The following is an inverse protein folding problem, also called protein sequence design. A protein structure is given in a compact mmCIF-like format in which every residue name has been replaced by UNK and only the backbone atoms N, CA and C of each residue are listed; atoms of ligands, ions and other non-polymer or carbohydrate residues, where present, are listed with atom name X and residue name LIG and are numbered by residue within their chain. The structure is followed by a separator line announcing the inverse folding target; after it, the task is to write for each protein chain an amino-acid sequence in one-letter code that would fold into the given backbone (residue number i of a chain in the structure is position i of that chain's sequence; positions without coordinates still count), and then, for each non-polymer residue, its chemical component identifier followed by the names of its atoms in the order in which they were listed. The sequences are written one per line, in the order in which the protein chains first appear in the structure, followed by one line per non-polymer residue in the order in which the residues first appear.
data_IF_903338827597
#
_entry.id   IF_903338827597
#
_cell.length_a   1.000
_cell.length_b   1.000
_cell.length_c   1.000
_cell.angle_alpha   90.00
_cell.angle_beta   90.00
_cell.angle_gamma   90.00
#
_symmetry.space_group_name_H-M   'P 1'
#
loop_
_entity.id
_entity.type
_entity.pdbx_description
1 polymer ?
#
# COMPACT_ATOMS: atom_id res chain seq x y z
N UNK A 1 -1.87 -12.35 -18.14
CA UNK A 1 -2.84 -11.17 -17.57
C UNK A 1 -3.99 -12.09 -16.90
N UNK A 2 -3.79 -13.15 -16.68
CA UNK A 2 -4.89 -13.91 -15.33
C UNK A 2 -4.40 -13.84 -14.05
N UNK A 3 -3.26 -12.94 -13.58
CA UNK A 3 -3.07 -12.76 -11.92
C UNK A 3 -2.82 -11.30 -12.11
N UNK A 4 -3.40 -10.61 -12.64
CA UNK A 4 -3.07 -8.99 -12.09
C UNK A 4 -4.58 -8.55 -11.44
N UNK A 5 -4.11 -8.42 -10.27
CA UNK A 5 -5.05 -8.10 -9.03
C UNK A 5 -6.09 -6.57 -9.59
N UNK A 6 -7.40 -6.62 -9.36
CA UNK A 6 -7.44 -4.80 -9.04
C UNK A 6 -7.05 -4.19 -8.04
N UNK A 7 -6.37 -3.07 -8.29
CA UNK A 7 -5.44 -2.16 -7.34
C UNK A 7 -6.27 -1.21 -6.93
N UNK A 8 -6.69 -1.25 -5.69
CA UNK A 8 -6.97 -0.07 -5.16
C UNK A 8 -6.57 0.24 -4.15
N UNK A 9 -6.55 1.76 -3.71
CA UNK A 9 -6.53 2.78 -2.18
C UNK A 9 -7.25 3.30 -1.91
N UNK A 10 -7.27 3.26 -0.61
CA UNK A 10 -8.49 3.14 -0.01
C UNK A 10 -7.98 4.38 1.17
N UNK A 11 -8.16 5.52 1.17
CA UNK A 11 -8.00 6.96 2.07
C UNK A 11 -8.95 7.00 3.54
N UNK A 12 -8.39 6.78 5.01
CA UNK A 12 -8.94 7.11 6.19
C UNK A 12 -8.23 7.89 5.99
N UNK A 13 -9.51 8.66 7.26
CA UNK A 13 -9.31 9.80 8.31
C UNK A 13 -9.06 9.60 9.81
N UNK A 14 -8.47 10.20 10.11
CA UNK A 14 -8.18 9.61 11.78
C UNK A 14 -8.83 10.63 12.40
N UNK A 15 -9.96 10.57 13.48
CA UNK A 15 -10.49 11.13 14.21
C UNK A 15 -9.43 11.87 14.89
N UNK A 16 -9.95 13.60 15.55
CA UNK A 16 -9.29 14.67 16.00
C UNK A 16 -8.83 14.00 17.57
N UNK A 17 -7.47 14.42 18.06
CA UNK A 17 -7.14 13.82 18.99
C UNK A 17 -5.97 12.84 19.05
N UNK A 18 -6.13 11.91 18.01
CA UNK A 18 -4.63 10.65 17.81
C UNK A 18 -3.55 11.49 17.07
N UNK A 19 -3.11 10.71 18.55
CA UNK A 19 -1.29 10.86 17.85
C UNK A 19 -1.08 10.21 16.65
N UNK A 20 0.17 10.50 15.77
CA UNK A 20 1.04 9.92 15.01
C UNK A 20 1.00 8.50 14.99
N UNK A 21 1.54 7.88 16.03
CA UNK A 21 1.73 6.55 16.73
C UNK A 21 0.25 6.00 16.99
N UNK A 22 -0.88 6.37 17.65
CA UNK A 22 -1.42 5.73 17.53
C UNK A 22 -2.67 5.68 16.26
N UNK A 23 -2.68 6.17 14.83
CA UNK A 23 -3.18 6.03 13.64
C UNK A 23 -2.04 5.09 13.14
N UNK A 24 -1.07 4.42 13.46
CA UNK A 24 -0.31 3.53 12.60
C UNK A 24 -0.38 1.82 13.17
N UNK A 25 -0.13 2.33 14.81
CA UNK A 25 -0.74 1.08 15.52
C UNK A 25 -2.39 0.68 15.25
N UNK A 26 -3.16 1.33 15.20
CA UNK A 26 -4.76 1.06 14.54
C UNK A 26 -4.90 0.41 12.88
N UNK A 27 -4.16 1.30 12.00
CA UNK A 27 -3.86 0.58 10.39
C UNK A 27 -3.04 -0.25 11.13
N UNK A 28 -1.82 -0.62 11.72
CA UNK A 28 -1.86 -2.00 11.44
C UNK A 28 -2.23 -3.13 12.24
N UNK A 29 -3.48 -2.58 13.26
CA UNK A 29 -4.33 -4.02 14.22
C UNK A 29 -5.75 -4.39 12.93
N UNK A 30 -6.11 -3.10 12.22
CA UNK A 30 -7.04 -2.42 11.02
C UNK A 30 -6.64 -3.82 10.28
N UNK A 31 -5.43 -3.90 9.53
CA UNK A 31 -4.97 -4.37 8.49
C UNK A 31 -4.60 -6.37 8.80
N UNK A 32 -4.07 -6.48 9.99
CA UNK A 32 -4.50 -7.95 10.73
C UNK A 32 -5.60 -8.42 10.86
N UNK A 33 -6.89 -7.65 11.17
CA UNK A 33 -8.31 -8.25 11.36
C UNK A 33 -8.70 -8.85 9.73
N UNK A 34 -8.68 -7.18 8.72
CA UNK A 34 -8.99 -7.47 7.89
C UNK A 34 -8.39 -8.59 7.06
N UNK A 35 -7.21 -9.29 7.62
CA UNK A 35 -6.52 -9.64 6.61
C UNK A 35 -7.08 -11.27 7.22
N UNK A 36 -7.49 -11.69 8.30
CA UNK A 36 -7.91 -12.76 9.14
C UNK A 36 -9.28 -12.51 8.69
N UNK A 37 -10.31 -11.97 8.40
CA UNK A 37 -11.93 -11.80 8.33
C UNK A 37 -11.84 -12.21 6.81
N UNK A 38 -11.40 -12.30 5.98
CA UNK A 38 -10.66 -12.50 4.42
C UNK A 38 -10.54 -13.90 4.08
N UNK A 39 -11.61 -14.38 4.45
CA UNK A 39 -11.29 -16.00 4.32
C UNK A 39 -11.40 -16.56 2.21
N UNK A 40 -12.56 -16.38 1.65
CA UNK A 40 -12.77 -16.88 1.05
C UNK A 40 -12.14 -16.13 -0.64
N UNK A 41 -11.14 -15.17 -0.32
CA UNK A 41 -10.37 -14.81 -1.50
C UNK A 41 -9.06 -15.43 -1.30
N UNK A 42 -8.31 -15.79 -1.49
CA UNK A 42 -6.94 -16.19 -1.48
C UNK A 42 -5.75 -15.49 -2.01
N UNK A 43 -6.16 -14.77 -2.67
CA UNK A 43 -5.56 -13.43 -3.93
C UNK A 43 -5.57 -11.98 -3.22
N UNK A 44 -6.73 -12.29 -1.63
CA UNK A 44 -6.54 -10.56 -1.15
C UNK A 44 -5.35 -10.39 -0.69
N UNK A 45 -4.81 -9.10 -0.71
CA UNK A 45 -3.60 -8.56 -0.30
C UNK A 45 -3.38 -7.22 0.17
N UNK A 46 -3.25 -6.51 1.25
CA UNK A 46 -2.39 -5.23 1.79
C UNK A 46 -1.20 -5.10 1.69
N UNK A 47 -0.42 -4.72 0.53
CA UNK A 47 0.81 -4.03 0.68
C UNK A 47 0.79 -3.38 1.50
N UNK A 48 0.62 -2.15 1.64
CA UNK A 48 0.75 -1.60 3.10
C UNK A 48 -0.20 -0.80 3.43
N UNK A 49 -0.04 -0.48 4.86
CA UNK A 49 -1.53 0.30 5.64
C UNK A 49 -1.13 1.12 6.48
N UNK A 50 -0.59 2.24 6.28
CA UNK A 50 0.46 3.35 7.09
C UNK A 50 0.15 4.40 6.69
N UNK A 51 0.31 5.50 7.24
CA UNK A 51 0.26 6.86 7.09
C UNK A 51 1.68 7.24 6.87
N UNK A 52 2.77 6.87 7.37
CA UNK A 52 4.13 6.98 6.77
C UNK A 52 5.26 5.67 5.74
N UNK A 53 4.66 5.09 5.23
CA UNK A 53 4.92 3.92 4.56
C UNK A 53 3.79 3.52 3.83
N UNK A 54 4.05 4.07 1.92
CA UNK A 54 3.74 3.39 1.19
C UNK A 54 4.24 2.42 -0.07
N UNK A 55 3.98 1.41 -0.36
CA UNK A 55 4.41 0.20 -1.23
C UNK A 55 3.90 0.26 -2.41
N UNK A 56 4.98 0.22 -3.70
CA UNK A 56 4.27 0.24 -4.84
C UNK A 56 5.21 -1.29 -5.14
N UNK A 57 4.10 -2.40 -5.68
CA UNK A 57 5.07 -3.49 -6.51
C UNK A 57 4.23 -4.11 -7.29
N UNK A 58 4.69 -4.27 -7.83
CA UNK A 58 4.03 -5.60 -9.34
C UNK A 58 5.12 -6.54 -9.66
N UNK A 59 4.28 -7.72 -10.35
CA UNK A 59 5.25 -8.47 -11.27
C UNK A 59 5.84 -8.27 -12.19
N UNK A 60 6.33 -7.07 -12.86
CA UNK A 60 7.34 -6.40 -13.77
C UNK A 60 8.82 -5.99 -13.76
N UNK A 61 9.17 -5.64 -14.92
CA UNK A 61 10.69 -5.19 -14.77
C UNK A 61 10.65 -3.45 -14.34
N UNK A 62 12.05 -3.54 -13.37
CA UNK A 62 11.95 -2.28 -12.39
C UNK A 62 11.50 -1.00 -13.74
N UNK A 63 12.49 -1.14 -14.56
CA UNK A 63 12.10 0.33 -15.57
C UNK A 63 10.74 0.26 -16.06
N UNK A 64 9.97 -0.86 -16.20
CA UNK A 64 8.46 -0.59 -16.25
C UNK A 64 7.51 0.39 -14.96
N UNK A 65 8.43 0.26 -13.70
CA UNK A 65 7.26 0.17 -12.61
C UNK A 65 6.71 1.90 -12.78
N UNK A 66 7.24 2.81 -13.43
CA UNK A 66 6.46 4.20 -13.45
C UNK A 66 5.75 4.37 -14.55
N UNK A 67 5.75 3.24 -15.71
CA UNK A 67 4.59 3.27 -16.51
C UNK A 67 3.48 2.71 -16.25
N UNK A 68 3.83 1.66 -15.39
CA UNK A 68 2.71 0.59 -14.28
C UNK A 68 2.31 1.47 -13.58
N UNK A 69 2.39 2.05 -12.60
CA UNK A 69 2.01 2.72 -11.56
C UNK A 69 2.14 4.53 -11.87
N UNK A 70 1.35 5.45 -12.77
CA UNK A 70 1.50 6.49 -12.94
C UNK A 70 1.88 7.43 -11.92
N UNK A 71 1.14 7.04 -10.77
CA UNK A 71 1.59 7.82 -9.51
C UNK A 71 3.12 8.22 -9.13
N UNK A 72 4.07 7.11 -9.66
CA UNK A 72 5.35 7.07 -9.06
C UNK A 72 6.32 8.02 -10.55
N UNK A 73 5.25 8.45 -11.49
CA UNK A 73 6.01 9.45 -12.79
C UNK A 73 5.31 11.03 -11.92
N UNK A 74 5.11 11.27 -11.23
CA UNK A 74 4.01 12.41 -10.61
C UNK A 74 5.18 13.16 -9.91
N UNK A 75 5.34 14.19 -10.24
CA UNK A 75 6.47 15.28 -9.51
C UNK A 75 6.31 15.43 -8.18
N UNK A 76 4.41 15.05 -7.48
CA UNK A 76 4.51 15.19 -6.50
C UNK A 76 4.69 13.74 -5.62
N UNK A 77 4.67 12.80 -6.04
CA UNK A 77 5.60 11.77 -5.22
C UNK A 77 6.90 11.98 -4.76
N UNK A 78 6.70 12.74 -3.80
CA UNK A 78 8.17 13.20 -3.02
C UNK A 78 8.23 12.26 -1.98
N UNK A 79 9.89 11.76 -1.13
CA UNK A 79 9.74 10.89 -0.33
C UNK A 79 11.18 11.02 0.58
N UNK A 80 11.31 11.50 1.63
CA UNK A 80 12.36 11.35 1.97
C UNK A 80 13.63 10.53 1.66
N UNK A 81 12.78 9.02 2.02
CA UNK A 81 13.78 8.00 1.67
C UNK A 81 12.79 6.35 0.98
N UNK A 82 13.46 6.54 0.37
CA UNK A 82 12.63 5.64 -1.05
C UNK A 82 13.47 4.15 -1.06
N UNK A 83 13.32 2.78 -1.04
CA UNK A 83 13.76 1.33 -0.98
C UNK A 83 13.13 0.59 -2.09
N UNK A 84 14.18 0.05 -3.15
CA UNK A 84 13.94 -0.83 -3.88
C UNK A 84 14.34 -2.31 -3.69
N UNK A 85 13.23 -3.15 -4.27
CA UNK A 85 14.20 -4.14 -4.44
C UNK A 85 13.26 -5.08 -5.89
N UNK A 86 14.33 -5.73 -5.89
CA UNK A 86 14.08 -6.65 -7.05
C UNK A 86 14.09 -8.56 -7.08
N UNK A 87 13.06 -9.12 -7.18
CA UNK A 87 13.11 -10.66 -6.93
C UNK A 87 13.80 -11.40 -7.98
#
# INVERSE_FOLDING_TARGET
ANSLPNIQQVFISAPAGWRERDIERRLYIARRRIEKQITEDPDFYICSLSTQVLVYKGLCMPADLPRFYLDLADLRMESAICLFHQR
#
